data_IF_145459101424
#
_entry.id   IF_145459101424
#
_cell.length_a   1.000
_cell.length_b   1.000
_cell.length_c   1.000
_cell.angle_alpha   90.00
_cell.angle_beta   90.00
_cell.angle_gamma   90.00
#
_symmetry.space_group_name_H-M   'P 1'
#
loop_
_entity.id
_entity.type
_entity.pdbx_description
1 polymer ?
#
# COMPACT_ATOMS: atom_id res chain seq x y z
N UNK A 1 -4.43 1.42 -20.36
CA UNK A 1 -4.38 2.59 -20.56
C UNK A 1 -4.77 3.75 -19.41
N UNK A 2 -3.19 4.38 -18.94
CA UNK A 2 -3.17 4.96 -17.30
C UNK A 2 -3.82 6.14 -17.68
N UNK A 3 -4.97 6.53 -17.39
CA UNK A 3 -5.07 8.05 -16.64
C UNK A 3 -3.87 9.34 -16.23
N UNK A 4 -2.98 9.47 -17.29
CA UNK A 4 -2.48 10.26 -17.15
C UNK A 4 -3.36 11.68 -16.88
N UNK A 5 -3.75 11.85 -15.56
CA UNK A 5 -4.82 13.22 -15.65
C UNK A 5 -3.67 14.68 -16.48
N UNK A 6 -4.33 15.15 -16.95
CA UNK A 6 -4.23 16.52 -18.02
C UNK A 6 -4.05 17.14 -16.62
N UNK A 7 -3.24 18.74 -17.20
CA UNK A 7 -3.00 20.36 -16.49
C UNK A 7 -4.53 20.47 -16.14
N UNK A 8 -5.21 19.94 -17.03
CA UNK A 8 -7.30 20.56 -17.21
C UNK A 8 -7.31 20.33 -16.33
N UNK A 9 -7.38 18.41 -16.17
CA UNK A 9 -7.89 17.53 -14.93
C UNK A 9 -8.07 18.04 -13.80
N UNK A 10 -6.30 18.72 -13.11
CA UNK A 10 -5.56 19.35 -11.81
C UNK A 10 -6.23 20.51 -11.43
N UNK A 11 -6.50 21.23 -12.92
CA UNK A 11 -7.51 22.56 -12.70
C UNK A 11 -8.54 22.51 -12.15
N UNK A 12 -9.36 21.65 -12.67
CA UNK A 12 -11.20 21.65 -12.37
C UNK A 12 -10.71 21.43 -10.95
N UNK A 13 -10.19 19.94 -10.95
CA UNK A 13 -10.53 18.89 -9.42
C UNK A 13 -9.70 20.24 -8.40
N UNK A 14 -8.79 21.44 -8.44
CA UNK A 14 -8.11 21.62 -7.27
C UNK A 14 -9.54 23.38 -7.28
N UNK A 15 -9.83 23.67 -8.26
CA UNK A 15 -11.48 24.28 -8.02
C UNK A 15 -12.38 24.12 -7.37
N UNK A 16 -12.41 22.92 -7.68
CA UNK A 16 -13.61 22.17 -7.16
C UNK A 16 -13.24 21.91 -5.46
N UNK A 17 -12.25 21.83 -5.04
CA UNK A 17 -11.80 20.83 -3.79
C UNK A 17 -11.28 22.57 -3.22
N UNK A 18 -11.29 23.73 -3.94
CA UNK A 18 -10.90 25.26 -3.25
C UNK A 18 -12.40 25.82 -2.54
N UNK A 19 -13.55 25.07 -3.69
CA UNK A 19 -14.59 25.83 -3.57
C UNK A 19 -15.17 24.74 -2.11
N UNK A 20 -15.10 23.49 -2.12
CA UNK A 20 -15.68 22.57 -1.24
C UNK A 20 -14.82 23.15 0.13
N UNK A 21 -13.84 23.03 -0.03
CA UNK A 21 -13.05 23.27 1.76
C UNK A 21 -13.72 24.84 2.24
N UNK A 22 -13.71 25.76 0.85
CA UNK A 22 -14.47 27.35 1.69
C UNK A 22 -15.37 26.79 2.18
N UNK A 23 -16.53 26.06 1.25
CA UNK A 23 -18.19 25.97 1.63
C UNK A 23 -18.55 25.53 2.52
N UNK A 24 -17.69 24.05 2.97
CA UNK A 24 -17.46 23.17 4.16
C UNK A 24 -16.77 23.57 5.37
N UNK A 25 -16.06 24.83 5.74
CA UNK A 25 -15.44 25.75 6.29
C UNK A 25 -14.56 24.74 7.15
N UNK A 26 -13.47 24.17 6.37
CA UNK A 26 -12.34 23.28 7.19
C UNK A 26 -11.54 23.89 7.86
N UNK A 27 -11.29 24.98 7.39
CA UNK A 27 -10.31 25.69 7.85
C UNK A 27 -10.48 27.21 8.31
N UNK A 28 -10.41 27.57 9.20
CA UNK A 28 -11.09 29.27 10.07
C UNK A 28 -10.20 30.40 9.03
N UNK A 29 -8.92 29.74 8.41
CA UNK A 29 -8.49 30.60 7.25
C UNK A 29 -9.04 30.38 6.01
N UNK A 30 -9.48 29.11 5.66
CA UNK A 30 -10.62 29.10 4.20
C UNK A 30 -11.67 29.90 4.28
N UNK A 31 -12.61 29.30 5.49
CA UNK A 31 -13.63 30.05 5.55
C UNK A 31 -13.63 31.54 5.74
N UNK A 32 -12.82 32.15 5.78
CA UNK A 32 -12.58 33.68 6.19
C UNK A 32 -11.68 34.44 4.91
N UNK A 33 -11.29 33.46 3.95
CA UNK A 33 -10.18 34.15 3.03
C UNK A 33 -10.77 34.30 2.02
N UNK A 34 -10.52 35.76 1.36
CA UNK A 34 -10.59 36.08 0.04
C UNK A 34 -10.92 35.00 -0.93
N UNK A 35 -11.71 35.40 -2.01
CA UNK A 35 -11.57 34.23 -3.05
C UNK A 35 -10.07 34.72 -4.04
N UNK A 36 -10.09 36.31 -3.60
CA UNK A 36 -9.05 36.60 -4.49
C UNK A 36 -8.03 35.88 -4.37
N UNK A 37 -7.39 35.60 -2.91
CA UNK A 37 -6.06 34.91 -2.10
C UNK A 37 -6.24 32.81 -2.96
N UNK A 38 -7.77 32.57 -2.35
CA UNK A 38 -7.97 31.23 -2.25
C UNK A 38 -7.57 31.06 -3.78
N UNK A 39 -8.71 31.28 -4.65
CA UNK A 39 -8.11 30.77 -6.29
C UNK A 39 -6.54 30.39 -6.90
N UNK A 40 -5.89 31.53 -6.56
CA UNK A 40 -5.01 31.74 -7.25
C UNK A 40 -3.96 30.75 -6.58
N UNK A 41 -3.55 30.75 -5.40
CA UNK A 41 -3.12 29.82 -4.46
C UNK A 41 -3.50 28.10 -4.44
N UNK A 42 -4.87 27.75 -4.99
CA UNK A 42 -4.88 26.43 -5.03
C UNK A 42 -4.83 26.28 -6.47
N UNK A 43 -4.85 26.75 -7.54
CA UNK A 43 -4.53 27.11 -9.02
C UNK A 43 -2.99 26.57 -8.81
N UNK A 44 -2.03 27.64 -8.18
CA UNK A 44 -0.36 27.57 -8.03
C UNK A 44 0.13 26.33 -7.71
N UNK A 45 -0.85 26.06 -6.27
CA UNK A 45 -0.25 24.67 -5.99
C UNK A 45 -0.42 23.65 -6.87
N UNK A 46 -1.40 23.27 -7.12
CA UNK A 46 -1.91 22.14 -7.97
C UNK A 46 -1.59 21.74 -9.34
N UNK A 47 -0.65 23.57 -9.92
CA UNK A 47 0.09 23.21 -10.92
C UNK A 47 1.77 23.20 -10.63
N UNK A 48 1.68 23.38 -9.38
CA UNK A 48 3.38 23.45 -9.08
C UNK A 48 3.90 22.15 -9.46
N UNK A 49 3.89 20.54 -9.57
CA UNK A 49 3.82 19.71 -10.37
C UNK A 49 3.94 19.42 -11.77
N UNK A 50 3.33 20.06 -12.31
CA UNK A 50 3.25 20.48 -13.68
C UNK A 50 4.56 21.68 -14.21
N UNK A 51 4.63 22.55 -13.05
CA UNK A 51 5.44 24.00 -13.21
C UNK A 51 7.10 23.65 -13.37
N UNK A 52 7.49 22.49 -11.73
CA UNK A 52 8.52 22.04 -11.77
C UNK A 52 9.34 21.37 -12.80
N UNK A 53 8.43 20.57 -13.34
CA UNK A 53 9.05 19.77 -14.17
C UNK A 53 9.62 19.45 -15.98
N UNK A 54 10.31 20.00 -16.78
CA UNK A 54 10.97 20.46 -17.45
C UNK A 54 10.03 19.80 -19.11
N UNK A 55 9.84 18.68 -18.95
CA UNK A 55 9.24 18.07 -19.63
C UNK A 55 7.54 18.04 -20.06
N UNK A 56 7.09 19.08 -18.50
CA UNK A 56 5.19 19.06 -18.64
C UNK A 56 4.65 20.19 -19.57
N UNK A 57 3.58 20.45 -19.98
CA UNK A 57 3.00 21.15 -20.71
C UNK A 57 3.39 22.50 -20.25
N UNK A 58 3.57 22.94 -19.18
CA UNK A 58 3.37 24.16 -18.16
C UNK A 58 5.16 24.65 -18.12
N UNK A 59 5.96 23.65 -17.72
CA UNK A 59 7.30 23.45 -17.17
C UNK A 59 7.77 23.65 -18.97
N UNK A 60 7.59 23.53 -20.08
CA UNK A 60 7.73 23.97 -21.52
C UNK A 60 7.41 25.23 -21.46
N UNK A 61 6.48 25.63 -21.16
CA UNK A 61 6.14 26.98 -21.11
C UNK A 61 7.13 28.31 -20.68
N UNK A 62 6.96 27.65 -19.08
CA UNK A 62 7.73 28.58 -18.37
C UNK A 62 8.93 28.24 -18.21
N UNK A 63 10.00 27.91 -18.88
CA UNK A 63 11.27 27.28 -18.79
C UNK A 63 12.17 28.35 -18.01
N UNK A 64 11.64 29.36 -17.81
CA UNK A 64 12.43 30.48 -16.19
C UNK A 64 12.21 29.93 -15.13
N UNK A 65 10.70 29.34 -14.95
CA UNK A 65 10.32 28.85 -13.96
C UNK A 65 10.85 27.60 -13.25
N UNK A 66 10.80 26.44 -14.69
CA UNK A 66 10.61 25.07 -14.05
C UNK A 66 12.32 24.99 -14.82
N UNK A 67 13.04 25.62 -15.16
CA UNK A 67 14.25 25.59 -15.38
C UNK A 67 15.44 25.35 -13.82
N UNK A 68 15.02 26.26 -13.04
CA UNK A 68 15.04 26.50 -12.09
C UNK A 68 15.34 25.64 -10.86
N UNK A 69 14.08 25.46 -10.84
CA UNK A 69 13.55 24.01 -10.00
C UNK A 69 13.61 22.65 -10.51
N UNK A 70 13.96 22.31 -11.72
CA UNK A 70 14.58 20.94 -12.31
C UNK A 70 16.28 20.79 -12.17
N UNK A 71 16.83 22.20 -11.17
CA UNK A 71 18.34 21.96 -11.36
C UNK A 71 18.71 20.85 -10.36
N UNK A 72 19.65 19.98 -10.90
CA UNK A 72 20.41 18.84 -10.52
C UNK A 72 21.12 19.22 -9.07
N UNK A 73 21.09 20.52 -9.25
CA UNK A 73 22.39 20.89 -8.13
C UNK A 73 21.32 21.19 -6.87
N UNK A 74 20.20 21.05 -6.78
CA UNK A 74 19.04 21.30 -5.49
C UNK A 74 18.97 19.51 -4.93
N UNK A 75 19.34 18.71 -5.47
CA UNK A 75 19.14 17.30 -5.40
C UNK A 75 20.72 17.12 -4.79
N UNK A 76 21.55 17.42 -5.72
CA UNK A 76 23.10 17.63 -4.73
C UNK A 76 23.07 18.23 -3.24
N UNK A 77 22.14 19.31 -3.67
CA UNK A 77 22.57 20.11 -2.31
C UNK A 77 21.86 19.43 -1.02
N UNK A 78 21.14 19.13 -1.50
CA UNK A 78 19.85 17.92 -0.60
C UNK A 78 20.69 16.64 -0.26
N UNK A 79 21.30 16.03 -0.92
CA UNK A 79 22.42 14.76 -0.50
C UNK A 79 23.37 15.03 0.46
N UNK A 80 24.07 16.50 -0.15
CA UNK A 80 25.13 16.71 0.32
C UNK A 80 25.04 17.23 2.29
N UNK A 81 23.26 17.71 2.52
CA UNK A 81 22.69 17.88 3.82
C UNK A 81 22.61 16.46 4.39
N UNK A 82 21.76 15.28 3.50
CA UNK A 82 21.94 14.18 3.95
C UNK A 82 23.47 13.29 4.39
N UNK A 83 24.55 13.58 3.93
CA UNK A 83 25.53 13.60 4.11
C UNK A 83 26.14 13.81 5.87
N UNK A 84 25.60 14.80 6.13
CA UNK A 84 26.10 15.13 7.47
C UNK A 84 25.59 14.88 8.67
N UNK A 85 24.64 14.11 8.19
CA UNK A 85 23.54 13.00 8.78
C UNK A 85 24.12 11.56 8.92
N UNK A 86 24.21 10.93 7.68
CA UNK A 86 24.59 9.78 7.55
C UNK A 86 25.10 9.67 6.45
N UNK A 87 26.23 9.21 6.05
CA UNK A 87 26.61 9.05 4.61
C UNK A 87 26.31 7.63 3.92
N UNK A 88 26.24 6.99 4.66
CA UNK A 88 25.33 5.51 3.88
C UNK A 88 23.99 5.67 3.61
N UNK A 89 22.87 6.89 4.06
CA UNK A 89 21.64 7.07 3.79
C UNK A 89 22.02 8.17 2.70
N UNK A 90 22.86 9.21 2.50
CA UNK A 90 23.12 9.88 1.61
C UNK A 90 23.87 8.88 0.38
N UNK A 91 24.62 7.83 0.16
CA UNK A 91 24.93 6.93 -1.17
C UNK A 91 23.85 6.39 -1.94
N UNK A 92 22.83 5.93 -0.83
CA UNK A 92 21.62 4.95 -1.06
C UNK A 92 20.98 6.31 -1.87
N UNK A 93 20.51 7.49 -1.12
CA UNK A 93 19.91 8.44 -2.21
C UNK A 93 20.37 8.84 -3.38
N UNK A 94 21.91 8.96 -3.57
CA UNK A 94 22.70 9.31 -4.67
C UNK A 94 22.35 9.02 -5.60
N UNK A 95 22.93 7.37 -5.38
CA UNK A 95 22.59 5.89 -6.08
C UNK A 95 21.02 6.03 -6.99
N UNK A 96 19.99 5.95 -6.59
CA UNK A 96 19.09 6.45 -7.04
C UNK A 96 18.72 7.49 -7.46
N UNK A 97 19.53 8.85 -7.50
CA UNK A 97 18.99 9.94 -8.36
C UNK A 97 20.45 9.95 -9.76
N UNK A 98 20.89 8.92 -9.72
CA UNK A 98 22.07 8.76 -10.79
C UNK A 98 23.32 9.17 -10.54
N UNK A 99 23.48 9.74 -9.04
CA UNK A 99 25.24 10.44 -8.92
C UNK A 99 26.02 10.27 -7.89
N UNK A 100 27.20 9.80 -7.53
CA UNK A 100 27.92 9.45 -6.67
C UNK A 100 28.73 11.00 -5.55
N UNK A 101 28.44 10.44 -4.74
CA UNK A 101 29.27 11.48 -3.28
C UNK A 101 30.72 11.49 -4.17
N UNK A 102 31.15 13.06 -3.79
CA UNK A 102 32.96 12.79 -3.65
C UNK A 102 33.43 12.39 -2.47
N UNK A 103 34.47 12.32 -2.83
CA UNK A 103 35.11 11.68 -1.62
C UNK A 103 35.57 12.65 -0.45
N UNK A 104 35.32 14.25 -0.70
CA UNK A 104 34.89 14.78 0.30
C UNK A 104 33.72 14.81 1.11
N UNK A 105 32.99 14.53 0.65
CA UNK A 105 31.27 14.11 1.21
C UNK A 105 31.57 12.87 1.72
N UNK A 106 32.18 11.56 1.25
CA UNK A 106 32.31 10.09 1.90
C UNK A 106 33.45 10.19 3.32
N UNK A 107 33.85 11.60 3.75
CA UNK A 107 34.88 11.57 4.42
C UNK A 107 34.02 12.30 5.70
N UNK A 108 33.13 12.88 5.41
CA UNK A 108 31.97 13.89 6.46
C UNK A 108 31.62 13.18 7.50
N UNK A 109 32.23 13.48 9.16
CA UNK A 109 32.12 13.10 10.44
C UNK A 109 30.98 12.68 10.46
N UNK A 110 30.43 11.90 11.21
CA UNK A 110 29.17 12.29 11.82
C UNK A 110 28.67 12.58 12.75
N UNK A 111 27.24 13.18 13.12
CA UNK A 111 27.31 13.72 14.53
C UNK A 111 27.41 13.64 15.08
N UNK A 112 27.66 14.24 16.64
CA UNK A 112 28.15 13.42 17.83
C UNK A 112 26.62 12.35 18.81
N UNK A 113 27.07 11.41 18.92
CA UNK A 113 26.01 10.69 20.30
C UNK A 113 24.90 11.82 20.87
N UNK A 114 23.60 11.85 20.99
CA UNK A 114 22.89 13.03 22.06
C UNK A 114 22.91 12.21 23.23
N UNK A 115 23.88 12.48 23.98
CA UNK A 115 24.03 12.24 25.27
C UNK A 115 24.67 10.76 25.51
N UNK A 116 25.51 10.44 24.70
CA UNK A 116 25.93 9.25 24.76
C UNK A 116 24.87 7.99 24.38
N UNK A 117 23.87 8.47 23.69
CA UNK A 117 22.63 7.56 22.74
C UNK A 117 22.89 7.78 21.49
N UNK A 118 23.74 6.27 21.49
CA UNK A 118 23.58 5.92 19.65
C UNK A 118 22.00 5.76 19.04
N UNK A 119 21.30 5.06 19.62
CA UNK A 119 20.39 4.78 19.05
C UNK A 119 18.95 4.56 20.33
N UNK A 120 18.20 4.82 19.98
CA UNK A 120 16.26 4.43 20.91
C UNK A 120 15.23 4.16 19.96
N UNK A 121 14.97 2.93 20.78
CA UNK A 121 14.46 1.53 20.30
C UNK A 121 12.82 2.09 20.01
N UNK A 122 12.36 3.01 20.89
CA UNK A 122 11.03 4.01 21.16
C UNK A 122 10.74 5.01 19.61
N UNK A 123 12.04 4.89 19.62
CA UNK A 123 11.77 6.41 17.84
C UNK A 123 11.37 5.59 17.04
N UNK A 124 11.77 3.47 17.16
CA UNK A 124 11.37 2.78 15.80
C UNK A 124 10.03 2.34 16.08
N UNK A 125 8.68 2.27 15.29
CA UNK A 125 7.52 2.01 15.09
C UNK A 125 7.51 0.48 15.31
N UNK A 126 8.37 -0.94 14.53
CA UNK A 126 8.65 -2.04 14.71
C UNK A 126 9.62 -2.61 15.14
N UNK A 127 10.48 -1.67 15.88
CA UNK A 127 11.45 -2.40 16.85
C UNK A 127 11.18 -2.84 18.43
N UNK A 128 10.03 -2.40 18.88
CA UNK A 128 9.34 -3.28 20.18
C UNK A 128 8.05 -2.95 19.30
N UNK A 129 7.30 -4.86 19.25
CA UNK A 129 6.28 -4.89 18.89
C UNK A 129 5.24 -4.72 20.13
N UNK A 130 3.93 -3.56 19.01
CA UNK A 130 3.38 -3.01 19.72
C UNK A 130 1.74 -3.67 19.46
N UNK A 131 0.52 -3.79 20.15
CA UNK A 131 -0.65 -3.74 19.73
C UNK A 131 -1.38 -5.19 19.27
N UNK A 132 -2.70 -5.10 18.75
CA UNK A 132 -3.07 -6.55 18.68
C UNK A 132 -3.87 -5.96 17.46
N UNK A 133 -4.39 -7.55 16.43
CA UNK A 133 -5.22 -7.58 15.40
C UNK A 133 -6.18 -7.03 15.61
N UNK A 134 -6.64 -6.41 17.04
CA UNK A 134 -8.62 -6.43 17.09
C UNK A 134 -8.26 -4.80 16.52
N UNK A 135 -9.51 -4.43 15.60
CA UNK A 135 -9.77 -3.99 14.30
C UNK A 135 -9.20 -3.71 13.21
N UNK A 136 -8.61 -5.16 12.89
CA UNK A 136 -8.32 -5.25 11.44
C UNK A 136 -8.88 -5.67 10.67
N UNK A 137 -8.82 -5.76 9.21
CA UNK A 137 -9.75 -6.38 8.43
C UNK A 137 -9.23 -7.21 7.53
N UNK A 138 -10.07 -7.98 6.83
CA UNK A 138 -9.42 -9.14 6.52
C UNK A 138 -10.47 -9.26 5.06
N UNK A 139 -9.77 -9.38 4.12
CA UNK A 139 -10.05 -9.83 2.88
C UNK A 139 -10.58 -11.53 2.80
N UNK A 140 -11.89 -11.61 2.57
CA UNK A 140 -11.96 -13.06 1.92
C UNK A 140 -12.66 -13.10 0.44
N UNK A 141 -11.55 -13.82 -0.14
CA UNK A 141 -12.34 -13.90 -1.81
C UNK A 141 -13.14 -15.02 -2.19
N UNK A 142 -14.18 -15.03 -2.12
CA UNK A 142 -15.11 -16.05 -2.73
C UNK A 142 -15.23 -16.57 -3.80
N UNK A 143 -15.27 -17.97 -4.40
CA UNK A 143 -15.65 -18.70 -5.40
C UNK A 143 -17.58 -18.61 -5.60
N UNK A 144 -17.78 -19.28 -6.59
CA UNK A 144 -19.34 -19.09 -6.72
C UNK A 144 -19.63 -20.75 -5.93
N UNK A 145 -18.88 -21.42 -5.25
CA UNK A 145 -19.49 -22.56 -4.31
C UNK A 145 -17.94 -22.68 -3.29
N UNK A 146 -18.02 -21.98 -2.06
CA UNK A 146 -17.23 -22.33 -0.70
C UNK A 146 -17.65 -23.04 -0.18
N UNK A 147 -16.32 -23.66 0.37
CA UNK A 147 -16.74 -24.18 1.34
C UNK A 147 -17.16 -23.98 2.98
N UNK A 148 -18.32 -24.05 3.18
CA UNK A 148 -19.20 -23.54 4.52
C UNK A 148 -18.61 -23.50 5.21
N UNK A 149 -17.97 -24.92 5.85
CA UNK A 149 -17.25 -25.09 7.18
C UNK A 149 -16.08 -24.45 7.26
N UNK A 150 -15.08 -24.33 6.12
CA UNK A 150 -14.31 -23.72 6.00
C UNK A 150 -14.32 -22.09 6.58
N UNK A 151 -15.58 -21.98 5.57
CA UNK A 151 -15.52 -19.83 5.96
C UNK A 151 -16.37 -20.08 7.28
N UNK A 152 -17.30 -20.77 7.94
CA UNK A 152 -17.11 -21.07 9.14
C UNK A 152 -16.51 -20.60 10.31
N UNK A 153 -15.07 -21.79 10.03
CA UNK A 153 -13.79 -21.89 10.95
C UNK A 153 -13.23 -20.15 10.81
N UNK A 154 -13.28 -19.72 9.86
CA UNK A 154 -12.31 -18.43 9.23
C UNK A 154 -13.43 -17.16 10.15
N UNK A 155 -14.35 -17.11 9.92
CA UNK A 155 -15.32 -16.03 10.34
C UNK A 155 -15.42 -16.16 11.78
N UNK A 156 -15.55 -17.01 12.80
CA UNK A 156 -15.22 -17.53 14.00
C UNK A 156 -13.67 -17.13 14.64
N UNK A 157 -12.85 -17.42 14.16
CA UNK A 157 -11.28 -17.26 14.34
C UNK A 157 -11.26 -15.78 14.75
N UNK A 158 -11.63 -14.98 13.07
CA UNK A 158 -10.94 -13.38 12.79
C UNK A 158 -12.41 -12.98 13.81
N UNK A 159 -13.51 -13.40 14.32
CA UNK A 159 -14.45 -12.15 15.78
C UNK A 159 -13.97 -12.82 16.80
N UNK A 160 -13.49 -13.86 17.26
CA UNK A 160 -12.88 -14.29 18.59
C UNK A 160 -11.93 -13.52 18.99
N UNK A 161 -10.80 -12.63 17.78
CA UNK A 161 -9.81 -11.68 18.01
C UNK A 161 -10.41 -10.36 17.37
N UNK A 162 -11.70 -10.54 17.24
CA UNK A 162 -11.80 -8.92 17.23
C UNK A 162 -11.76 -8.42 15.52
N UNK A 163 -11.14 -8.93 14.32
CA UNK A 163 -10.90 -8.73 13.52
C UNK A 163 -11.86 -8.72 12.75
N UNK A 164 -12.38 -7.99 11.55
CA UNK A 164 -13.57 -8.09 11.06
C UNK A 164 -13.17 -9.05 9.67
N UNK A 165 -14.05 -9.44 9.00
CA UNK A 165 -14.04 -9.81 7.11
C UNK A 165 -14.91 -8.97 6.69
N UNK A 166 -13.94 -8.78 5.00
CA UNK A 166 -15.19 -8.61 4.03
C UNK A 166 -15.00 -9.89 2.99
N UNK A 167 -16.58 -10.35 2.59
CA UNK A 167 -16.97 -11.22 2.15
C UNK A 167 -16.36 -10.52 0.05
N UNK A 168 -15.64 -11.04 -0.24
CA UNK A 168 -15.45 -10.13 -1.74
C UNK A 168 -15.38 -11.23 -2.57
N UNK A 169 -16.28 -10.49 -3.90
CA UNK A 169 -16.37 -11.87 -5.11
C UNK A 169 -16.20 -11.09 -6.30
N UNK A 170 -16.37 -11.62 -7.67
CA UNK A 170 -16.25 -11.05 -8.94
C UNK A 170 -17.73 -9.53 -9.29
N UNK A 171 -18.71 -9.93 -8.44
CA UNK A 171 -19.62 -9.35 -8.98
C UNK A 171 -20.78 -9.19 -7.15
N UNK A 172 -21.50 -7.95 -7.07
CA UNK A 172 -22.12 -8.13 -5.93
C UNK A 172 -23.82 -8.98 -6.10
N UNK A 173 -24.50 -9.25 -4.79
CA UNK A 173 -25.57 -9.96 -4.70
C UNK A 173 -24.92 -11.09 -3.70
N UNK A 174 -25.53 -11.65 -4.08
CA UNK A 174 -25.20 -13.55 -2.98
C UNK A 174 -24.48 -14.49 -3.75
N UNK A 175 -23.76 -15.38 -2.98
CA UNK A 175 -23.42 -16.57 -3.82
C UNK A 175 -23.63 -17.79 -3.02
N UNK A 176 -23.81 -18.89 -3.46
CA UNK A 176 -24.23 -19.77 -2.52
C UNK A 176 -22.99 -21.11 -2.16
N UNK A 177 -23.29 -21.21 -0.77
CA UNK A 177 -21.77 -22.34 -0.40
C UNK A 177 -21.99 -23.25 -0.68
N UNK A 178 -21.42 -24.23 -0.58
CA UNK A 178 -21.42 -25.82 -0.91
C UNK A 178 -22.63 -26.75 0.01
N UNK A 179 -23.40 -26.10 1.30
CA UNK A 179 -24.14 -26.63 2.11
C UNK A 179 -25.45 -26.08 1.61
N UNK A 180 -25.49 -25.39 0.37
CA UNK A 180 -26.76 -24.31 0.21
C UNK A 180 -26.77 -22.82 0.85
N UNK A 181 -25.90 -22.68 2.55
CA UNK A 181 -25.60 -21.45 2.67
C UNK A 181 -25.75 -20.61 1.83
N UNK A 182 -26.55 -19.38 1.90
CA UNK A 182 -26.34 -18.22 1.04
C UNK A 182 -25.93 -16.92 1.47
N UNK A 183 -24.08 -16.25 1.25
CA UNK A 183 -23.33 -15.86 1.26
C UNK A 183 -23.14 -14.19 0.60
N UNK A 184 -23.67 -13.67 1.32
CA UNK A 184 -23.95 -12.28 0.86
C UNK A 184 -22.56 -11.22 0.68
N UNK A 185 -22.16 -10.32 -0.76
CA UNK A 185 -21.21 -10.04 -0.87
C UNK A 185 -21.07 -8.73 -0.51
N UNK A 186 -19.64 -8.05 -0.08
CA UNK A 186 -19.60 -7.05 0.54
C UNK A 186 -18.89 -6.06 -0.39
N UNK A 187 -18.48 -6.49 -1.00
CA UNK A 187 -17.79 -6.22 -2.23
C UNK A 187 -17.47 -6.35 -3.29
N UNK A 188 -17.00 -5.92 -4.75
CA UNK A 188 -16.09 -6.80 -5.69
C UNK A 188 -14.96 -7.08 -5.40
N UNK A 189 -13.88 -7.38 -6.35
CA UNK A 189 -12.44 -7.18 -5.70
C UNK A 189 -11.95 -6.16 -6.09
N UNK A 190 -12.38 -5.04 -7.44
CA UNK A 190 -11.97 -3.61 -7.62
C UNK A 190 -13.12 -2.56 -6.61
N UNK A 191 -13.86 -3.34 -6.09
CA UNK A 191 -14.44 -2.30 -5.31
C UNK A 191 -14.02 -1.87 -3.58
N UNK A 192 -13.52 -3.17 -3.53
CA UNK A 192 -12.49 -3.26 -1.94
C UNK A 192 -11.14 -3.80 -2.58
N UNK A 193 -9.81 -3.25 -2.73
CA UNK A 193 -8.91 -3.53 -3.34
C UNK A 193 -8.24 -3.96 -2.26
N UNK A 194 -6.98 -4.31 -2.47
CA UNK A 194 -6.01 -5.54 -1.45
C UNK A 194 -5.56 -3.97 -0.52
N UNK A 195 -5.36 -2.63 -0.86
CA UNK A 195 -5.45 -1.63 -0.09
C UNK A 195 -6.26 -1.28 0.79
N UNK A 196 -7.44 -2.20 1.38
CA UNK A 196 -8.38 -1.18 2.35
C UNK A 196 -8.51 -2.44 3.73
N UNK A 197 -7.35 -3.47 3.30
CA UNK A 197 -7.59 -4.57 4.45
C UNK A 197 -6.07 -5.55 4.84
N UNK A 198 -5.94 -5.73 5.59
CA UNK A 198 -4.68 -5.67 6.27
C UNK A 198 -4.20 -7.38 6.44
N UNK A 199 -4.75 -8.30 5.46
CA UNK A 199 -4.55 -9.89 4.79
C UNK A 199 -5.47 -10.05 4.10
N UNK A 200 -5.01 -11.10 3.66
CA UNK A 200 -6.18 -12.04 2.70
C UNK A 200 -5.92 -13.45 2.89
N UNK A 201 -7.67 -14.13 2.81
CA UNK A 201 -7.50 -15.51 3.05
C UNK A 201 -8.30 -15.91 1.76
N UNK A 202 -7.94 -17.09 1.24
CA UNK A 202 -9.10 -17.84 -0.23
C UNK A 202 -9.45 -18.97 0.41
N UNK A 203 -10.09 -19.47 0.61
CA UNK A 203 -10.90 -20.51 1.31
C UNK A 203 -11.35 -21.40 0.07
N UNK A 204 -11.00 -22.81 0.41
CA UNK A 204 -11.39 -23.68 -0.10
C UNK A 204 -12.98 -23.69 -1.29
N UNK A 205 -12.94 -24.92 -2.17
CA UNK A 205 -14.54 -24.41 -3.48
C UNK A 205 -14.18 -24.91 -5.24
N UNK A 206 -15.10 -24.09 -5.30
CA UNK A 206 -14.66 -24.59 -6.61
C UNK A 206 -13.82 -23.44 -6.86
N UNK A 207 -12.66 -22.90 -7.39
CA UNK A 207 -11.49 -22.26 -7.02
C UNK A 207 -11.42 -22.20 -8.59
N UNK A 208 -11.66 -22.70 -9.58
CA UNK A 208 -11.29 -22.45 -11.30
C UNK A 208 -12.33 -21.42 -11.71
N UNK A 209 -13.38 -20.96 -10.52
CA UNK A 209 -14.51 -19.76 -10.92
C UNK A 209 -13.75 -18.50 -10.92
N UNK A 210 -12.52 -18.54 -9.90
CA UNK A 210 -11.97 -17.04 -9.47
C UNK A 210 -10.32 -17.19 -9.64
N UNK A 211 -9.89 -18.27 -10.83
CA UNK A 211 -8.08 -18.56 -10.42
C UNK A 211 -8.14 -17.87 -11.98
N UNK A 212 -8.85 -17.66 -12.90
CA UNK A 212 -8.67 -17.06 -14.17
C UNK A 212 -9.17 -15.31 -14.02
N UNK A 213 -9.64 -15.16 -13.02
CA UNK A 213 -10.40 -13.74 -13.01
C UNK A 213 -8.93 -12.89 -12.80
N UNK A 214 -9.18 -11.79 -13.16
CA UNK A 214 -7.48 -10.88 -13.63
C UNK A 214 -7.57 -9.94 -12.23
N UNK A 215 -8.94 -9.50 -11.42
CA UNK A 215 -9.05 -9.10 -10.68
C UNK A 215 -8.68 -9.69 -8.93
N UNK A 216 -8.92 -10.98 -9.23
CA UNK A 216 -8.92 -11.72 -8.36
C UNK A 216 -7.33 -12.03 -8.02
N UNK A 217 -6.39 -12.18 -8.78
CA UNK A 217 -5.56 -12.52 -8.96
C UNK A 217 -4.47 -11.49 -8.80
N UNK A 218 -4.94 -10.46 -9.88
CA UNK A 218 -4.73 -8.80 -8.96
C UNK A 218 -4.40 -8.82 -7.50
N UNK A 219 -5.23 -8.82 -7.09
CA UNK A 219 -5.60 -8.74 -5.17
C UNK A 219 -4.50 -9.42 -5.09
N UNK A 220 -4.28 -10.18 -5.02
CA UNK A 220 -3.44 -11.49 -4.49
C UNK A 220 -1.44 -10.81 -4.81
N UNK A 221 -1.67 -10.29 -6.48
CA UNK A 221 -0.13 -9.90 -6.31
C UNK A 221 0.02 -8.63 -5.47
N UNK A 222 -1.15 -7.61 -5.63
CA UNK A 222 -0.95 -5.96 -4.64
C UNK A 222 -0.86 -6.41 -3.24
N UNK A 223 -1.83 -7.40 -2.92
CA UNK A 223 -1.32 -7.39 -1.39
C UNK A 223 0.46 -8.25 -1.22
N UNK A 224 0.67 -9.05 -1.99
CA UNK A 224 2.02 -9.86 -1.89
C UNK A 224 3.08 -9.02 -2.10
N UNK A 225 3.15 -8.14 -3.20
CA UNK A 225 3.45 -6.81 -3.46
C UNK A 225 3.61 -5.83 -1.96
N UNK A 226 2.39 -5.71 -1.04
CA UNK A 226 2.49 -5.12 -0.11
C UNK A 226 2.64 -5.24 1.30
N UNK A 227 3.48 -6.32 1.27
CA UNK A 227 4.12 -7.65 2.28
C UNK A 227 3.08 -7.94 3.35
N UNK A 228 1.80 -8.09 2.89
CA UNK A 228 0.75 -8.54 3.59
C UNK A 228 0.99 -10.19 3.47
N UNK A 229 -0.14 -10.59 4.93
CA UNK A 229 -0.26 -11.92 4.94
C UNK A 229 -1.30 -12.09 3.93
N UNK A 230 -0.84 -13.71 3.45
CA UNK A 230 -1.83 -14.74 2.59
C UNK A 230 -2.11 -15.53 3.23
N UNK A 231 -2.92 -16.02 3.29
CA UNK A 231 -3.66 -17.48 3.42
C UNK A 231 -4.79 -18.24 2.33
N UNK A 232 -4.26 -19.29 2.20
CA UNK A 232 -4.63 -19.92 0.81
C UNK A 232 -5.05 -21.65 1.45
N UNK A 233 -6.46 -21.68 1.46
CA UNK A 233 -6.94 -23.30 1.54
C UNK A 233 -6.74 -24.19 0.52
N UNK A 234 -6.65 -25.62 0.67
CA UNK A 234 -7.09 -26.57 -0.20
C UNK A 234 -6.33 -26.09 -1.57
N UNK A 235 -7.38 -26.02 -2.52
CA UNK A 235 -6.99 -26.19 -3.93
C UNK A 235 -6.78 -24.47 -4.24
N UNK A 236 -6.77 -23.08 -3.60
CA UNK A 236 -6.21 -22.15 -3.04
C UNK A 236 -4.98 -21.93 -3.90
N UNK A 237 -3.98 -22.86 -3.32
CA UNK A 237 -2.88 -22.78 -3.26
C UNK A 237 -2.32 -23.06 -4.82
N UNK A 238 -3.30 -23.43 -5.64
CA UNK A 238 -2.51 -22.96 -6.91
C UNK A 238 -2.33 -21.80 -6.96
N UNK A 239 -2.55 -20.60 -6.30
CA UNK A 239 -2.53 -19.18 -6.62
C UNK A 239 -0.80 -19.00 -6.32
N UNK A 240 -0.29 -20.50 -5.39
CA UNK A 240 1.00 -19.81 -5.37
C UNK A 240 1.94 -19.68 -6.41
N UNK A 241 1.65 -20.41 -7.79
CA UNK A 241 2.51 -20.13 -8.62
C UNK A 241 2.52 -18.56 -9.14
N UNK A 242 1.09 -18.05 -9.11
CA UNK A 242 1.12 -16.46 -9.65
C UNK A 242 1.63 -15.88 -8.86
N UNK A 243 2.40 -15.82 -7.18
CA UNK A 243 3.01 -15.11 -6.82
C UNK A 243 4.58 -15.74 -6.54
N UNK A 244 5.10 -16.78 -8.16
CA UNK A 244 6.36 -16.62 -7.78
C UNK A 244 7.19 -17.72 -6.66
N UNK A 245 5.93 -18.47 -5.63
CA UNK A 245 6.74 -19.28 -4.88
C UNK A 245 6.26 -20.12 -4.92
N UNK A 246 7.29 -21.11 -4.61
CA UNK A 246 7.40 -22.88 -5.35
C UNK A 246 7.18 -23.50 -3.92
N UNK A 247 6.71 -24.82 -4.37
CA UNK A 247 6.38 -25.75 -3.95
C UNK A 247 7.11 -25.84 -2.10
N UNK A 248 8.40 -25.58 -1.45
CA UNK A 248 8.39 -25.26 -0.30
C UNK A 248 7.62 -23.92 0.78
N UNK A 249 6.94 -23.10 -0.04
CA UNK A 249 6.60 -22.25 0.55
C UNK A 249 7.28 -20.92 0.80
N UNK A 250 7.05 -20.14 1.51
CA UNK A 250 7.54 -18.61 2.11
C UNK A 250 6.86 -18.14 3.41
N UNK A 251 7.41 -17.64 4.28
CA UNK A 251 6.89 -17.16 5.50
C UNK A 251 6.26 -16.10 4.89
N UNK A 252 4.78 -15.60 5.57
CA UNK A 252 4.02 -15.09 5.59
C UNK A 252 3.25 -15.52 4.49
N UNK A 253 2.95 -16.75 3.67
CA UNK A 253 2.09 -17.29 3.46
C UNK A 253 1.67 -18.56 4.22
N UNK A 254 0.46 -18.47 4.53
CA UNK A 254 -0.11 -19.76 5.34
C UNK A 254 -1.13 -20.60 4.47
N UNK A 255 -0.49 -21.91 4.07
CA UNK A 255 -0.95 -23.00 3.40
C UNK A 255 -1.42 -24.28 3.95
N UNK A 256 -2.75 -24.33 3.79
CA UNK A 256 -3.05 -25.90 4.29
C UNK A 256 -4.19 -27.10 3.63
N UNK A 257 -4.36 -27.81 3.91
CA UNK A 257 -5.23 -28.78 3.38
C UNK A 257 -6.53 -28.09 3.34
N UNK A 258 -7.01 -27.72 4.83
CA UNK A 258 -8.49 -27.30 5.21
C UNK A 258 -8.23 -26.44 5.85
N UNK A 259 -8.36 -25.60 6.60
CA UNK A 259 -9.00 -24.27 7.54
C UNK A 259 -9.21 -24.98 8.53
N UNK A 260 -8.30 -25.39 9.45
CA UNK A 260 -8.23 -25.41 11.11
C UNK A 260 -7.36 -24.47 12.20
N UNK A 261 -7.63 -24.77 13.40
CA UNK A 261 -7.08 -23.65 14.34
C UNK A 261 -5.57 -22.88 14.01
N UNK A 262 -4.84 -23.94 13.93
CA UNK A 262 -3.37 -24.01 13.14
C UNK A 262 -2.81 -22.98 12.18
N UNK A 263 -3.68 -23.32 10.96
CA UNK A 263 -3.66 -22.06 9.88
C UNK A 263 -4.08 -20.69 10.49
N UNK A 264 -5.77 -20.46 11.01
CA UNK A 264 -6.18 -19.46 11.72
C UNK A 264 -4.78 -18.59 12.83
N UNK A 265 -4.31 -19.20 13.35
CA UNK A 265 -3.05 -18.50 14.50
C UNK A 265 -1.82 -18.77 13.75
N UNK A 266 -1.69 -19.14 12.91
CA UNK A 266 -0.17 -18.81 11.92
C UNK A 266 -0.76 -17.46 11.32
N UNK A 267 -2.00 -17.48 10.84
CA UNK A 267 -2.14 -16.34 9.85
C UNK A 267 -2.10 -15.12 11.05
N UNK A 268 -3.17 -14.77 12.52
CA UNK A 268 -3.44 -14.02 13.10
C UNK A 268 -2.04 -13.50 13.92
N UNK A 269 -0.84 -14.46 13.96
CA UNK A 269 0.49 -13.99 14.62
C UNK A 269 1.45 -13.37 13.35
N UNK A 270 1.48 -13.46 12.33
CA UNK A 270 1.46 -12.87 11.17
C UNK A 270 0.92 -11.39 10.93
N UNK A 271 -0.41 -11.41 11.04
CA UNK A 271 -1.31 -10.64 11.22
C UNK A 271 -0.15 -9.05 12.30
N UNK A 272 -0.36 -10.02 13.42
CA UNK A 272 -0.09 -9.13 14.82
C UNK A 272 1.55 -8.06 14.14
N UNK A 273 2.10 -9.31 13.54
CA UNK A 273 3.79 -8.63 13.18
C UNK A 273 3.55 -7.47 12.40
N UNK A 274 2.00 -6.93 11.62
CA UNK A 274 1.83 -6.03 10.70
C UNK A 274 1.89 -6.35 9.34
N UNK A 275 3.06 -6.77 9.13
CA UNK A 275 3.35 -7.05 7.55
C UNK A 275 4.87 -7.92 8.16
N UNK A 276 5.31 -8.87 6.58
CA UNK A 276 5.81 -9.46 6.62
C UNK A 276 7.29 -9.14 5.40
N UNK A 277 7.74 -8.55 6.45
CA UNK A 277 9.29 -7.66 5.94
C UNK A 277 10.26 -8.29 5.33
N UNK A 278 10.34 -10.12 5.82
CA UNK A 278 11.16 -10.83 4.87
C UNK A 278 11.11 -10.77 3.71
N UNK A 279 10.32 -10.45 3.08
CA UNK A 279 9.82 -10.23 1.49
C UNK A 279 10.40 -9.30 0.45
N UNK A 280 10.54 -8.30 1.55
CA UNK A 280 10.89 -6.76 0.92
C UNK A 280 11.97 -6.98 -0.43
N UNK A 281 12.82 -8.30 -0.23
CA UNK A 281 13.64 -8.34 -0.75
C UNK A 281 13.32 -8.97 -2.40
N UNK A 282 11.59 -10.15 -2.29
CA UNK A 282 11.16 -10.47 -3.63
C UNK A 282 10.41 -9.86 -4.60
N UNK A 283 9.73 -8.54 -3.43
CA UNK A 283 8.65 -7.68 -4.01
C UNK A 283 9.00 -7.02 -6.00
N UNK A 284 10.52 -6.60 -5.70
CA UNK A 284 10.68 -5.92 -6.94
C UNK A 284 10.41 -7.00 -8.02
N UNK A 285 11.04 -8.44 -8.53
CA UNK A 285 10.19 -8.90 -9.15
C UNK A 285 8.62 -9.37 -9.47
N UNK A 286 7.62 -8.77 -8.86
CA UNK A 286 6.04 -9.30 -8.56
C UNK A 286 5.60 -8.12 -9.81
N UNK A 287 5.30 -8.30 -11.16
CA UNK A 287 4.17 -7.21 -11.72
C UNK A 287 3.15 -6.26 -11.45
N UNK A 288 2.71 -5.90 -10.10
CA UNK A 288 1.85 -5.55 -9.86
C UNK A 288 1.75 -4.61 -9.64
#
# INVERSE_FOLDING_TARGET
MGFIMTAEGHLLFSIASAVFAKNAELTPVLAHGDWWHIIPSAILTCLLPDIDHPKSFLGQRLKWVSKPIARAYIRERVVDQLAHIDVTLAQGVAHNLGFALTHEQTQIAPPPDVNGLKKDPALSLYAVPDGDVKGRVVAILLNDKVNAAELLTILQALKAKGVHAKLLYSRMGEVTADDGSTLTIAATFAGAPSLTVDAVIVPCGNIADIESCGDARYYLLEAYKHLKPIALAGDARRFKALLNIDSQGEEGLVEADNVDHHFMDTLLTLMAAHRVWSRAGKINAIPA
#
